data_IF_893861058971
#
_entry.id   IF_893861058971
#
_cell.length_a   1.000
_cell.length_b   1.000
_cell.length_c   1.000
_cell.angle_alpha   90.00
_cell.angle_beta   90.00
_cell.angle_gamma   90.00
#
_symmetry.space_group_name_H-M   'P 1'
#
loop_
_entity.id
_entity.type
_entity.pdbx_description
1 polymer ?
#
# COMPACT_ATOMS: atom_id res chain seq x y z
N UNK A 1 25.93 52.62 -46.55
CA UNK A 1 25.53 51.77 -45.55
C UNK A 1 24.67 51.58 -44.82
N UNK A 2 23.41 51.85 -44.94
CA UNK A 2 22.52 52.12 -43.90
C UNK A 2 21.25 51.01 -44.39
N UNK A 3 21.08 50.65 -43.07
CA UNK A 3 19.27 50.31 -42.86
C UNK A 3 18.87 49.65 -41.53
N UNK A 4 18.37 50.11 -40.36
CA UNK A 4 17.64 49.48 -38.99
C UNK A 4 16.88 48.65 -39.54
N UNK A 5 16.69 47.43 -38.44
CA UNK A 5 15.35 47.17 -38.25
C UNK A 5 13.50 47.15 -39.21
N UNK A 6 13.26 46.10 -38.91
CA UNK A 6 11.78 45.33 -38.40
C UNK A 6 11.18 44.34 -38.72
N UNK A 7 11.41 43.64 -37.32
CA UNK A 7 9.65 43.26 -37.37
C UNK A 7 9.39 41.73 -38.10
N UNK A 8 9.38 40.65 -37.69
CA UNK A 8 8.48 39.67 -37.63
C UNK A 8 7.15 40.40 -37.86
N UNK A 9 6.64 40.54 -38.92
CA UNK A 9 5.24 40.25 -39.34
C UNK A 9 4.77 38.96 -39.44
N UNK A 10 3.86 38.47 -38.59
CA UNK A 10 2.97 36.99 -38.82
C UNK A 10 2.29 37.68 -40.10
N UNK A 11 2.05 37.30 -41.16
CA UNK A 11 1.39 37.31 -42.18
C UNK A 11 0.07 36.24 -41.93
N UNK A 12 -0.06 36.00 -41.52
CA UNK A 12 -1.46 34.84 -42.02
C UNK A 12 -2.83 36.00 -42.83
N UNK A 13 -2.66 35.23 -44.06
CA UNK A 13 -3.19 35.62 -45.07
C UNK A 13 -4.08 33.95 -45.07
N UNK A 14 -5.47 34.25 -44.84
CA UNK A 14 -6.75 33.11 -45.41
C UNK A 14 -6.45 33.23 -46.42
N UNK A 15 -7.03 32.24 -47.52
CA UNK A 15 -8.40 31.95 -48.53
C UNK A 15 -8.03 30.52 -48.84
N UNK A 16 -9.07 29.70 -48.74
CA UNK A 16 -9.64 28.87 -49.60
C UNK A 16 -10.49 28.97 -50.34
N UNK A 17 -9.61 29.37 -51.65
CA UNK A 17 -10.26 28.51 -53.07
C UNK A 17 -9.48 28.48 -54.30
N UNK A 18 -9.75 27.47 -54.91
CA UNK A 18 -9.69 27.30 -56.11
C UNK A 18 -8.45 25.87 -56.38
N UNK A 19 -9.14 24.71 -56.36
CA UNK A 19 -9.40 24.12 -58.25
C UNK A 19 -10.09 22.89 -58.25
N UNK A 20 -11.03 22.71 -59.15
CA UNK A 20 -11.41 21.31 -58.95
C UNK A 20 -12.70 21.11 -57.92
N UNK A 21 -14.00 20.89 -58.30
CA UNK A 21 -15.02 20.33 -57.73
C UNK A 21 -15.00 18.52 -57.21
N UNK A 22 -13.81 17.89 -57.55
CA UNK A 22 -13.32 16.80 -57.96
C UNK A 22 -12.95 16.10 -56.71
N UNK A 23 -12.25 17.31 -55.71
CA UNK A 23 -11.30 17.07 -54.47
C UNK A 23 -12.32 17.34 -53.43
N UNK A 24 -13.08 17.74 -53.16
CA UNK A 24 -14.17 18.48 -52.31
C UNK A 24 -14.47 16.69 -51.38
N UNK A 25 -14.83 16.00 -51.99
CA UNK A 25 -14.92 14.60 -51.39
C UNK A 25 -14.15 14.14 -50.73
N UNK A 26 -12.77 13.98 -50.90
CA UNK A 26 -11.76 13.64 -50.32
C UNK A 26 -11.30 14.46 -49.37
N UNK A 27 -11.55 15.63 -49.39
CA UNK A 27 -10.89 16.35 -48.38
C UNK A 27 -11.83 16.55 -47.30
N UNK A 28 -13.11 16.20 -47.39
CA UNK A 28 -13.86 16.13 -46.62
C UNK A 28 -14.05 14.98 -45.79
N UNK A 29 -13.78 13.52 -47.17
CA UNK A 29 -13.51 12.82 -46.40
C UNK A 29 -12.55 11.79 -45.59
N UNK A 30 -11.07 12.91 -45.80
CA UNK A 30 -9.97 12.60 -45.05
C UNK A 30 -10.36 13.02 -43.78
N UNK A 31 -11.06 14.51 -43.72
CA UNK A 31 -10.85 15.23 -42.70
C UNK A 31 -12.08 14.04 -41.33
N UNK A 32 -13.18 13.83 -41.90
CA UNK A 32 -13.94 12.88 -41.42
C UNK A 32 -13.47 11.42 -40.90
N UNK A 33 -12.40 10.60 -41.92
CA UNK A 33 -11.77 9.61 -41.20
C UNK A 33 -10.58 10.01 -39.80
N UNK A 34 -9.99 11.27 -40.16
CA UNK A 34 -8.82 12.12 -39.14
C UNK A 34 -10.15 12.08 -37.65
N UNK A 35 -11.53 12.13 -38.16
CA UNK A 35 -12.38 12.96 -36.89
C UNK A 35 -12.78 11.03 -36.29
N UNK A 36 -13.35 10.41 -36.98
CA UNK A 36 -13.52 9.14 -36.30
C UNK A 36 -12.14 8.08 -35.88
N UNK A 37 -11.21 8.31 -36.81
CA UNK A 37 -9.78 7.71 -35.80
C UNK A 37 -9.70 8.53 -34.68
N UNK A 38 -9.52 9.93 -34.18
CA UNK A 38 -9.16 10.27 -32.77
C UNK A 38 -10.75 10.03 -32.09
N UNK A 39 -11.91 10.23 -32.42
CA UNK A 39 -13.30 9.46 -31.53
C UNK A 39 -12.32 8.10 -31.10
N UNK A 40 -12.08 7.30 -32.14
CA UNK A 40 -12.02 5.71 -32.02
C UNK A 40 -10.55 5.38 -30.69
N UNK A 41 -9.83 6.73 -30.58
CA UNK A 41 -8.55 6.64 -29.79
C UNK A 41 -9.24 7.16 -28.95
N UNK A 42 -10.02 8.21 -28.61
CA UNK A 42 -10.55 8.90 -27.17
C UNK A 42 -11.45 7.71 -26.33
N UNK A 43 -12.02 7.14 -27.54
CA UNK A 43 -13.10 5.97 -27.09
C UNK A 43 -12.39 4.74 -26.36
N UNK A 44 -11.65 4.74 -26.95
CA UNK A 44 -10.09 2.89 -26.83
C UNK A 44 -9.32 3.37 -25.55
N UNK A 45 -9.00 4.93 -25.27
CA UNK A 45 -8.89 5.54 -24.21
C UNK A 45 -9.14 5.78 -23.28
N UNK A 46 -10.22 5.74 -23.30
CA UNK A 46 -11.57 5.44 -22.34
C UNK A 46 -12.28 4.80 -21.59
N UNK A 47 -12.23 3.57 -22.89
CA UNK A 47 -12.15 2.20 -22.69
C UNK A 47 -10.91 1.55 -21.60
N UNK A 48 -9.69 1.61 -22.50
CA UNK A 48 -8.67 1.79 -21.29
C UNK A 48 -8.62 1.80 -20.08
N UNK A 49 -8.94 3.06 -20.00
CA UNK A 49 -9.12 3.92 -18.61
C UNK A 49 -10.15 3.96 -17.63
N UNK A 50 -11.21 3.40 -18.39
CA UNK A 50 -12.06 2.61 -17.84
C UNK A 50 -11.74 1.44 -16.94
N UNK A 51 -11.08 0.46 -18.05
CA UNK A 51 -10.52 -1.23 -17.33
C UNK A 51 -9.45 -0.72 -16.05
N UNK A 52 -9.03 0.42 -16.07
CA UNK A 52 -8.04 0.61 -15.29
C UNK A 52 -8.73 1.48 -14.07
N UNK A 53 -9.81 1.63 -14.49
CA UNK A 53 -10.67 1.93 -12.56
C UNK A 53 -12.14 1.17 -12.66
N UNK A 54 -11.94 -0.38 -13.41
CA UNK A 54 -12.64 -1.22 -12.99
C UNK A 54 -11.55 -2.26 -12.24
N UNK A 55 -10.10 -2.30 -12.29
CA UNK A 55 -9.27 -2.82 -11.90
C UNK A 55 -9.29 -2.89 -10.23
N UNK A 56 -9.87 -1.34 -10.09
CA UNK A 56 -10.06 -0.90 -8.41
C UNK A 56 -11.48 -1.17 -8.32
N UNK A 57 -12.30 -2.09 -9.42
CA UNK A 57 -13.66 -1.75 -8.63
C UNK A 57 -14.14 -3.73 -9.09
N UNK A 58 -13.08 -4.54 -9.50
CA UNK A 58 -13.44 -5.70 -9.73
C UNK A 58 -12.94 -6.55 -8.05
N UNK A 59 -13.66 -6.18 -7.23
CA UNK A 59 -13.83 -7.26 -6.05
C UNK A 59 -14.23 -8.31 -5.90
N UNK A 60 -13.55 -9.36 -6.92
CA UNK A 60 -13.91 -10.51 -6.97
C UNK A 60 -11.83 -11.67 -6.52
N UNK A 61 -11.90 -11.36 -5.27
CA UNK A 61 -10.68 -11.75 -5.08
C UNK A 61 -10.89 -13.02 -4.74
N UNK A 62 -9.55 -13.77 -4.50
CA UNK A 62 -9.60 -14.81 -3.85
C UNK A 62 -10.74 -15.24 -2.83
N UNK A 63 -11.56 -16.27 -2.57
CA UNK A 63 -12.66 -16.48 -1.94
C UNK A 63 -11.60 -16.59 -0.79
N UNK A 64 -12.01 -15.88 -0.23
CA UNK A 64 -11.38 -16.19 1.51
C UNK A 64 -12.43 -16.78 2.27
N UNK A 65 -12.27 -17.73 2.77
CA UNK A 65 -13.14 -19.05 3.55
C UNK A 65 -13.69 -17.92 4.59
N UNK A 66 -15.11 -18.67 4.34
CA UNK A 66 -16.09 -17.98 5.31
C UNK A 66 -15.94 -17.88 6.89
N UNK A 67 -15.25 -17.15 7.62
CA UNK A 67 -15.17 -17.03 9.07
C UNK A 67 -16.43 -17.99 9.98
N UNK A 68 -15.90 -19.43 10.55
CA UNK A 68 -16.86 -19.61 11.67
C UNK A 68 -16.83 -18.42 13.05
N UNK A 69 -17.96 -17.87 13.01
CA UNK A 69 -18.79 -17.06 14.28
C UNK A 69 -18.29 -17.43 15.89
N UNK A 70 -16.85 -18.00 15.77
CA UNK A 70 -15.59 -17.92 17.05
C UNK A 70 -14.79 -17.22 17.32
N UNK A 71 -14.77 -16.05 16.27
CA UNK A 71 -13.43 -14.67 16.34
C UNK A 71 -14.48 -13.80 17.43
N UNK A 72 -13.77 -13.48 18.50
CA UNK A 72 -14.17 -12.82 19.61
C UNK A 72 -14.95 -11.11 19.19
N UNK A 73 -16.43 -10.70 19.03
CA UNK A 73 -16.83 -9.74 18.10
C UNK A 73 -15.85 -8.42 19.10
N UNK A 74 -15.45 -8.11 18.34
CA UNK A 74 -14.38 -6.59 18.60
C UNK A 74 -15.11 -5.47 18.27
N UNK A 75 -16.09 -5.53 19.69
CA UNK A 75 -16.29 -4.23 20.23
C UNK A 75 -15.28 -4.03 21.23
N UNK A 76 -15.12 -2.28 20.58
CA UNK A 76 -13.99 -1.19 21.39
C UNK A 76 -13.17 -2.40 22.14
N UNK A 77 -11.96 -2.64 21.78
CA UNK A 77 -10.90 -3.18 22.83
C UNK A 77 -10.95 -2.84 23.87
N UNK A 78 -10.95 -3.30 24.92
CA UNK A 78 -11.00 -2.79 26.66
C UNK A 78 -9.08 -3.10 25.78
N UNK A 79 -8.49 -1.99 26.30
CA UNK A 79 -7.14 -1.50 26.51
C UNK A 79 -6.41 -2.26 26.50
N UNK A 80 -5.66 -3.34 26.29
CA UNK A 80 -4.64 -4.26 26.49
C UNK A 80 -3.84 -3.93 27.25
N UNK A 81 -3.56 -4.69 28.98
CA UNK A 81 -2.64 -4.17 29.34
C UNK A 81 -0.89 -4.07 28.71
N UNK A 82 -0.88 -3.49 28.15
CA UNK A 82 0.69 -3.73 27.38
C UNK A 82 1.81 -3.40 28.73
N UNK A 83 2.93 -4.64 28.45
CA UNK A 83 4.20 -4.25 29.31
C UNK A 83 4.75 -2.33 29.71
N UNK A 84 5.01 -2.20 30.79
CA UNK A 84 5.58 -0.80 31.47
C UNK A 84 6.72 -0.85 31.24
N UNK A 85 7.81 -2.04 31.20
CA UNK A 85 9.22 -2.67 31.21
C UNK A 85 8.88 -3.93 30.47
N UNK A 86 10.34 -4.26 29.65
CA UNK A 86 10.57 -5.33 29.02
C UNK A 86 11.55 -5.83 28.25
N UNK A 87 11.88 -6.94 27.76
CA UNK A 87 13.35 -7.37 27.03
C UNK A 87 12.38 -6.91 25.47
N UNK A 88 13.35 -6.52 24.56
CA UNK A 88 12.52 -7.04 23.03
C UNK A 88 12.57 -8.31 22.54
N UNK A 89 11.13 -8.91 21.98
CA UNK A 89 11.46 -9.70 21.49
C UNK A 89 11.81 -10.19 19.57
N UNK A 90 11.92 -8.82 19.30
CA UNK A 90 12.18 -8.69 18.11
C UNK A 90 13.02 -7.54 18.21
N UNK A 91 14.38 -7.02 16.76
CA UNK A 91 15.22 -6.52 16.50
C UNK A 91 14.48 -4.98 16.56
N UNK A 92 15.67 -4.03 17.72
CA UNK A 92 15.09 -2.79 17.11
C UNK A 92 15.85 -2.00 15.64
N UNK A 93 14.58 -2.12 14.95
CA UNK A 93 15.21 -2.16 13.25
C UNK A 93 13.69 -1.60 13.06
N UNK A 94 13.86 -0.39 12.40
CA UNK A 94 12.83 0.57 11.32
C UNK A 94 12.89 -0.14 10.19
N UNK A 95 12.20 -1.04 8.81
CA UNK A 95 12.82 -0.70 7.98
C UNK A 95 11.59 0.00 6.97
N UNK A 96 11.61 0.70 5.99
CA UNK A 96 10.50 1.73 5.22
C UNK A 96 11.52 1.33 3.68
N UNK A 97 10.50 1.22 2.87
CA UNK A 97 10.95 1.11 1.30
C UNK A 97 10.64 2.34 0.43
N UNK A 98 11.48 2.85 -0.74
CA UNK A 98 11.08 3.41 -1.50
C UNK A 98 11.85 3.07 -2.53
N UNK A 99 11.88 4.13 -3.96
CA UNK A 99 12.43 3.71 -5.07
C UNK A 99 13.56 4.10 -4.93
N UNK A 100 14.32 5.39 -4.86
CA UNK A 100 15.51 5.79 -4.65
C UNK A 100 15.70 6.55 -3.11
N UNK A 101 17.22 6.43 -2.81
CA UNK A 101 17.50 7.38 -1.67
C UNK A 101 16.62 8.90 -1.21
N UNK A 102 15.67 9.55 -2.39
CA UNK A 102 14.74 10.13 -2.16
C UNK A 102 13.78 10.34 -2.15
N UNK A 103 13.07 10.82 -1.50
CA UNK A 103 11.54 10.80 -0.74
C UNK A 103 11.15 12.01 -1.03
N UNK A 104 9.66 12.39 -1.55
CA UNK A 104 8.55 13.30 -1.84
C UNK A 104 9.03 13.90 -0.24
N UNK A 105 9.03 15.47 -0.37
CA UNK A 105 9.27 16.28 0.50
C UNK A 105 7.69 16.34 2.00
N UNK A 106 6.81 15.46 1.07
CA UNK A 106 5.53 15.56 1.64
C UNK A 106 5.18 14.63 3.02
N UNK A 107 6.32 13.62 2.73
CA UNK A 107 6.43 12.16 3.62
C UNK A 107 7.52 12.78 4.81
N UNK A 108 8.24 13.85 4.59
CA UNK A 108 9.23 13.62 5.44
C UNK A 108 9.48 14.15 7.09
N UNK A 109 8.01 14.50 7.35
CA UNK A 109 7.50 14.77 9.43
C UNK A 109 7.21 13.44 9.59
N UNK A 110 6.31 12.29 8.55
CA UNK A 110 6.30 11.24 8.72
C UNK A 110 7.35 10.26 8.74
N UNK A 111 8.16 10.44 8.09
CA UNK A 111 9.34 9.80 8.48
C UNK A 111 10.48 9.96 9.63
N UNK A 112 10.14 11.31 9.59
CA UNK A 112 11.03 11.89 10.88
C UNK A 112 10.48 11.35 12.42
N UNK A 113 9.13 10.82 12.31
CA UNK A 113 8.25 10.99 13.71
C UNK A 113 8.99 9.20 14.17
N UNK A 114 9.38 8.87 13.17
CA UNK A 114 9.97 7.34 13.38
C UNK A 114 11.23 7.35 14.36
N UNK A 115 11.74 8.11 14.15
CA UNK A 115 13.24 8.04 13.90
C UNK A 115 13.12 9.18 16.29
N UNK A 116 12.24 10.05 15.96
CA UNK A 116 12.03 10.67 17.28
C UNK A 116 11.42 9.72 18.06
N UNK A 117 10.49 9.41 18.04
CA UNK A 117 9.86 7.94 18.70
C UNK A 117 10.59 6.66 18.98
N UNK A 118 11.90 6.65 18.13
CA UNK A 118 13.23 5.30 18.59
C UNK A 118 14.32 5.77 18.30
N UNK A 119 14.45 6.99 19.17
CA UNK A 119 16.20 7.20 19.29
C UNK A 119 17.54 5.75 19.16
N UNK A 120 17.12 4.65 19.59
CA UNK A 120 18.06 3.83 19.76
C UNK A 120 17.64 2.63 18.77
N UNK A 121 16.97 2.94 17.93
CA UNK A 121 16.35 1.90 17.10
C UNK A 121 17.46 2.11 15.43
N UNK A 122 17.83 1.16 15.36
CA UNK A 122 18.34 1.32 13.61
C UNK A 122 17.03 1.56 12.32
N UNK A 123 17.47 2.60 11.58
CA UNK A 123 16.81 3.05 10.79
C UNK A 123 17.27 2.51 9.30
N UNK A 124 16.31 1.80 9.03
CA UNK A 124 16.94 1.38 7.27
C UNK A 124 16.07 1.47 6.28
N UNK A 125 16.89 1.93 4.85
CA UNK A 125 15.70 2.43 3.93
C UNK A 125 16.40 1.16 2.68
N UNK A 126 15.20 0.81 2.38
CA UNK A 126 15.02 -0.26 1.07
C UNK A 126 14.75 0.94 -0.05
N UNK A 127 15.89 0.46 -0.99
CA UNK A 127 15.45 1.20 -2.49
C UNK A 127 15.12 -0.07 -3.50
N UNK A 128 14.65 0.49 -4.56
CA UNK A 128 14.26 -0.56 -5.57
C UNK A 128 16.11 -1.49 -5.94
N UNK A 129 16.95 -0.77 -6.17
CA UNK A 129 18.64 -1.11 -6.42
C UNK A 129 18.47 -2.26 -4.94
N UNK A 130 18.54 -1.67 -3.38
CA UNK A 130 18.80 -2.67 -3.01
C UNK A 130 17.94 -3.97 -2.42
N UNK A 131 16.85 -3.25 -2.49
CA UNK A 131 16.20 -4.56 -2.26
C UNK A 131 16.10 -5.63 -3.83
N UNK A 132 16.11 -5.55 -4.40
CA UNK A 132 16.31 -6.43 -5.53
C UNK A 132 18.01 -6.92 -5.80
N UNK A 133 18.74 -6.32 -4.46
CA UNK A 133 20.39 -6.71 -4.39
C UNK A 133 19.75 -8.15 -3.39
N UNK A 134 19.04 -7.63 -2.59
CA UNK A 134 19.04 -9.05 -1.57
C UNK A 134 18.14 -9.84 -1.67
N UNK A 135 17.41 -10.17 -2.57
CA UNK A 135 16.37 -10.98 -3.26
C UNK A 135 17.61 -11.70 -3.91
N UNK A 136 18.32 -11.76 -4.85
CA UNK A 136 19.58 -11.58 -5.59
C UNK A 136 20.11 -12.85 -4.72
N UNK A 137 20.79 -12.21 -3.66
CA UNK A 137 21.56 -12.28 -2.66
C UNK A 137 21.09 -13.30 -1.33
N UNK A 138 20.08 -13.38 -1.47
CA UNK A 138 19.81 -14.25 -0.09
C UNK A 138 18.50 -15.67 -0.86
N UNK A 139 17.48 -14.95 -1.85
CA UNK A 139 16.73 -15.49 -2.14
C UNK A 139 16.74 -15.91 -3.93
N UNK A 140 18.08 -16.37 -4.34
CA UNK A 140 18.22 -16.26 -5.74
C UNK A 140 16.81 -17.27 -6.53
N UNK A 141 16.28 -18.35 -5.89
CA UNK A 141 15.16 -19.17 -6.68
C UNK A 141 14.15 -18.07 -6.72
N UNK A 142 13.96 -17.35 -6.05
CA UNK A 142 12.63 -15.92 -6.23
C UNK A 142 12.99 -14.94 -6.92
N UNK A 143 14.01 -14.37 -7.51
CA UNK A 143 14.58 -13.70 -8.00
C UNK A 143 13.70 -13.53 -9.38
N UNK A 144 13.32 -14.43 -9.97
CA UNK A 144 12.85 -14.53 -11.48
C UNK A 144 11.23 -14.07 -11.12
N UNK A 145 10.87 -14.58 -9.82
CA UNK A 145 9.45 -13.85 -9.72
C UNK A 145 9.35 -12.64 -9.49
N UNK A 146 10.34 -12.14 -8.87
CA UNK A 146 10.40 -11.16 -8.26
C UNK A 146 10.27 -9.95 -9.40
N UNK A 147 11.49 -10.21 -10.58
CA UNK A 147 11.40 -9.41 -11.72
C UNK A 147 10.29 -9.59 -12.53
N UNK A 148 9.53 -10.88 -12.60
CA UNK A 148 8.85 -11.10 -13.13
C UNK A 148 7.14 -9.98 -12.70
N UNK A 149 7.15 -9.82 -11.14
CA UNK A 149 6.03 -8.79 -11.36
C UNK A 149 5.86 -7.79 -12.16
N UNK A 150 4.38 -7.66 -12.47
CA UNK A 150 4.22 -6.55 -13.82
C UNK A 150 3.99 -5.00 -12.66
N UNK A 151 3.71 -4.82 -11.72
CA UNK A 151 3.64 -3.59 -10.87
C UNK A 151 4.77 -3.83 -9.73
N UNK A 152 5.25 -2.80 -9.87
CA UNK A 152 6.51 -2.07 -8.48
C UNK A 152 6.25 -2.30 -7.23
N UNK A 153 4.94 -2.32 -7.07
CA UNK A 153 3.83 -2.30 -5.55
C UNK A 153 3.71 -3.72 -5.23
N UNK A 154 3.94 -4.74 -6.15
CA UNK A 154 3.60 -6.07 -6.09
C UNK A 154 5.29 -6.00 -5.48
N UNK A 155 6.49 -5.90 -6.33
CA UNK A 155 8.10 -5.56 -5.74
C UNK A 155 8.11 -5.43 -4.19
N UNK A 156 7.33 -4.13 -3.98
CA UNK A 156 7.39 -3.52 -2.23
C UNK A 156 6.69 -4.57 -1.63
N UNK A 157 5.74 -4.70 -2.00
CA UNK A 157 4.70 -6.30 -1.16
C UNK A 157 5.66 -7.71 -0.47
N UNK A 158 6.40 -7.79 -1.54
CA UNK A 158 7.05 -9.34 -1.58
C UNK A 158 8.14 -8.78 -1.02
N UNK A 159 8.98 -7.91 -0.79
CA UNK A 159 9.85 -7.11 -0.30
C UNK A 159 10.02 -7.22 1.09
N UNK A 160 8.63 -6.45 1.71
CA UNK A 160 8.30 -6.32 3.20
C UNK A 160 8.20 -7.21 3.49
N UNK A 161 7.69 -7.94 3.29
CA UNK A 161 7.69 -10.31 4.15
C UNK A 161 9.22 -10.27 4.19
N UNK A 162 10.07 -10.26 2.88
CA UNK A 162 11.41 -10.86 2.89
C UNK A 162 12.41 -10.35 3.92
N UNK A 163 12.52 -8.54 3.97
CA UNK A 163 12.80 -8.10 4.96
C UNK A 163 12.49 -8.62 6.06
N UNK A 164 11.11 -8.95 6.57
CA UNK A 164 11.02 -9.22 8.08
C UNK A 164 11.32 -10.54 8.55
N UNK A 165 11.03 -11.25 7.29
CA UNK A 165 11.66 -12.61 7.78
C UNK A 165 13.26 -12.78 7.74
N UNK A 166 14.06 -12.22 7.21
CA UNK A 166 15.71 -12.44 7.50
C UNK A 166 16.24 -11.38 8.48
N UNK A 167 15.53 -10.36 8.54
CA UNK A 167 16.18 -9.40 9.75
C UNK A 167 15.69 -8.48 10.86
N UNK A 168 13.96 -9.00 11.00
CA UNK A 168 13.10 -9.03 11.45
C UNK A 168 12.89 -7.37 12.07
N UNK A 169 12.35 -7.23 12.54
CA UNK A 169 12.01 -5.70 13.55
C UNK A 169 10.63 -5.22 13.12
N UNK A 170 10.76 -3.65 12.94
CA UNK A 170 9.13 -2.91 11.96
C UNK A 170 9.24 -3.18 10.99
N UNK A 171 8.26 -2.93 10.00
CA UNK A 171 8.31 -3.04 8.61
C UNK A 171 7.09 -1.60 8.62
N UNK A 172 7.33 -0.43 8.17
CA UNK A 172 6.45 0.29 7.79
C UNK A 172 5.95 1.47 6.80
N UNK A 173 5.00 1.23 6.03
CA UNK A 173 5.00 2.35 4.68
C UNK A 173 5.34 3.63 5.32
N UNK A 174 5.86 4.37 4.15
CA UNK A 174 6.34 5.91 4.14
C UNK A 174 5.29 7.02 4.35
N UNK A 175 4.08 6.65 4.47
CA UNK A 175 2.84 7.62 4.84
C UNK A 175 2.23 7.01 5.92
N UNK A 176 3.23 6.32 6.78
CA UNK A 176 2.79 6.01 8.08
C UNK A 176 3.22 6.85 9.27
N UNK A 177 3.00 7.79 9.91
CA UNK A 177 3.53 8.49 11.26
C UNK A 177 3.37 7.57 12.04
N UNK A 178 4.98 7.72 13.04
CA UNK A 178 4.76 7.43 14.34
C UNK A 178 4.25 8.64 15.39
N UNK A 179 3.26 7.70 15.87
CA UNK A 179 2.89 8.72 16.97
C UNK A 179 3.22 8.47 18.43
N UNK A 180 3.51 7.40 18.86
CA UNK A 180 4.70 7.02 19.74
C UNK A 180 5.18 5.85 19.75
N UNK A 181 6.28 5.37 20.69
CA UNK A 181 7.01 4.25 20.83
C UNK A 181 6.43 2.77 20.58
N UNK A 182 6.99 1.94 19.77
CA UNK A 182 6.32 0.83 19.37
C UNK A 182 6.66 -0.48 20.51
N UNK A 183 7.65 -0.21 21.83
CA UNK A 183 8.32 -0.96 22.41
C UNK A 183 7.88 -1.85 23.39
N UNK A 184 6.11 -1.28 23.88
CA UNK A 184 5.65 -2.16 24.66
C UNK A 184 4.66 -3.08 23.95
N UNK A 185 4.48 -3.16 22.38
CA UNK A 185 4.26 -3.90 21.25
C UNK A 185 5.67 -5.08 21.23
N UNK A 186 7.16 -4.38 21.02
CA UNK A 186 8.20 -5.36 21.04
C UNK A 186 8.35 -6.06 21.91
N UNK A 187 8.25 -5.58 22.92
CA UNK A 187 8.07 -6.98 24.69
C UNK A 187 7.27 -7.57 24.35
N UNK A 188 5.95 -7.30 24.78
CA UNK A 188 4.75 -8.81 24.56
C UNK A 188 4.87 -9.57 23.24
N UNK A 189 5.08 -9.50 21.94
CA UNK A 189 4.88 -9.91 21.41
C UNK A 189 5.93 -10.04 20.14
N UNK A 190 6.46 -11.44 19.85
CA UNK A 190 7.61 -11.70 18.72
C UNK A 190 6.94 -11.80 17.25
N UNK A 191 5.63 -11.52 17.05
CA UNK A 191 5.01 -11.05 15.57
C UNK A 191 3.71 -10.50 15.47
N UNK A 192 3.69 -9.53 15.22
CA UNK A 192 1.81 -8.42 14.99
C UNK A 192 1.98 -8.14 13.83
N UNK A 193 0.81 -8.29 13.53
CA UNK A 193 0.55 -7.51 12.29
C UNK A 193 -0.74 -6.37 12.37
N UNK A 194 -1.32 -5.70 11.76
CA UNK A 194 -1.93 -4.41 11.29
C UNK A 194 -3.15 -5.42 10.64
N UNK A 195 -4.17 -4.43 11.22
CA UNK A 195 -5.78 -5.07 10.80
C UNK A 195 -6.75 -3.94 10.11
N UNK A 196 -7.37 -3.75 8.75
CA UNK A 196 -7.89 -2.87 8.27
C UNK A 196 -9.10 -2.37 9.17
N UNK A 197 -9.33 -1.06 9.16
CA UNK A 197 -10.36 -1.03 9.76
C UNK A 197 -11.66 -0.90 9.73
N UNK A 198 -12.42 -1.22 10.93
CA UNK A 198 -13.97 -2.32 10.78
C UNK A 198 -14.30 -2.33 9.63
N UNK A 199 -14.86 -1.35 9.05
CA UNK A 199 -15.98 -0.79 7.51
C UNK A 199 -14.97 -1.46 6.34
N UNK A 200 -14.07 -1.56 6.51
CA UNK A 200 -13.16 -2.24 4.99
C UNK A 200 -13.10 -3.31 4.94
N UNK A 201 -12.74 -4.32 5.61
CA UNK A 201 -13.31 -5.74 5.25
C UNK A 201 -14.78 -6.20 4.72
N UNK A 202 -15.54 -5.47 5.92
CA UNK A 202 -17.07 -5.93 5.91
C UNK A 202 -16.95 -5.29 4.44
N UNK A 203 -16.76 -4.18 3.85
CA UNK A 203 -17.49 -3.12 2.80
C UNK A 203 -17.18 -3.70 1.51
N UNK A 204 -15.82 -4.15 1.81
CA UNK A 204 -14.99 -4.54 0.30
C UNK A 204 -15.28 -5.96 -0.04
N UNK A 205 -15.12 -6.83 1.12
CA UNK A 205 -15.18 -8.33 0.87
C UNK A 205 -15.88 -9.29 1.92
N UNK A 206 -16.78 -8.56 2.23
CA UNK A 206 -17.83 -9.06 3.13
C UNK A 206 -16.85 -10.07 4.42
N UNK A 207 -16.26 -9.92 4.89
CA UNK A 207 -15.64 -10.57 5.73
C UNK A 207 -15.61 -9.87 7.29
N UNK A 208 -15.12 -10.05 8.48
CA UNK A 208 -14.73 -9.33 9.67
C UNK A 208 -13.66 -9.10 9.89
N UNK A 209 -12.65 -9.63 8.92
CA UNK A 209 -11.08 -9.19 9.37
C UNK A 209 -10.46 -8.92 8.11
N UNK A 210 -9.76 -7.95 7.98
CA UNK A 210 -8.47 -8.02 6.72
C UNK A 210 -7.14 -7.94 7.17
N UNK A 211 -6.09 -8.29 7.13
CA UNK A 211 -4.60 -7.67 7.68
C UNK A 211 -4.11 -6.53 6.25
N UNK A 212 -3.75 -5.89 6.97
CA UNK A 212 -3.08 -4.45 6.22
C UNK A 212 -1.53 -4.73 5.98
N UNK A 213 -0.90 -5.41 5.13
CA UNK A 213 0.48 -5.18 4.94
C UNK A 213 1.40 -3.63 5.27
N UNK A 214 0.49 -2.82 5.78
CA UNK A 214 1.47 -1.35 5.41
C UNK A 214 2.44 -1.23 7.09
N UNK A 215 2.34 -1.58 7.99
CA UNK A 215 2.23 -2.19 9.25
C UNK A 215 2.76 -3.52 9.71
N UNK A 216 3.76 -4.03 10.09
CA UNK A 216 3.76 -5.33 10.13
C UNK A 216 5.15 -5.58 11.16
N UNK A 217 5.19 -6.17 12.01
CA UNK A 217 6.92 -6.47 12.70
C UNK A 217 6.91 -8.19 13.32
N UNK A 218 7.90 -8.88 13.44
CA UNK A 218 8.31 -10.31 13.55
C UNK A 218 9.80 -10.37 13.98
N UNK A 219 9.96 -11.07 15.08
CA UNK A 219 11.24 -11.78 14.99
C UNK A 219 11.94 -12.04 13.86
N UNK A 220 13.46 -12.00 13.90
CA UNK A 220 13.83 -12.67 12.01
C UNK A 220 13.44 -14.38 12.30
N UNK A 221 13.67 -15.11 11.02
CA UNK A 221 13.12 -16.43 10.65
C UNK A 221 11.45 -16.38 11.58
N UNK A 222 11.00 -15.91 11.58
CA UNK A 222 9.17 -15.86 12.53
C UNK A 222 8.63 -17.28 11.81
N UNK A 223 8.01 -18.53 12.11
CA UNK A 223 6.94 -19.46 10.71
C UNK A 223 6.24 -19.02 10.10
N UNK A 224 5.44 -17.91 10.65
CA UNK A 224 4.52 -17.57 9.76
C UNK A 224 5.13 -16.68 8.51
N UNK A 225 6.13 -15.66 9.02
CA UNK A 225 6.88 -14.89 7.86
C UNK A 225 7.23 -15.99 7.09
N UNK A 226 8.06 -16.83 7.25
CA UNK A 226 8.47 -17.93 6.37
C UNK A 226 7.05 -18.22 6.06
N UNK A 227 5.97 -18.51 6.24
CA UNK A 227 5.24 -19.02 5.41
C UNK A 227 4.56 -18.46 4.15
N UNK A 228 4.53 -16.69 5.13
CA UNK A 228 4.32 -15.53 3.68
C UNK A 228 5.34 -15.80 2.72
N UNK A 229 7.00 -15.77 2.90
CA UNK A 229 7.57 -15.84 1.93
C UNK A 229 7.67 -16.92 1.14
N UNK A 230 7.50 -18.40 1.45
CA UNK A 230 7.04 -19.46 0.76
C UNK A 230 6.31 -19.08 -0.53
N UNK A 231 5.03 -18.82 0.26
CA UNK A 231 3.66 -18.80 -0.72
C UNK A 231 3.74 -17.50 -1.48
N UNK A 232 4.87 -17.07 -2.15
CA UNK A 232 4.68 -15.39 -2.58
C UNK A 232 4.56 -16.00 -4.04
N UNK A 233 5.13 -17.16 -4.71
CA UNK A 233 5.31 -17.51 -5.86
C UNK A 233 4.07 -18.15 -6.48
N UNK A 234 3.25 -19.01 -5.60
CA UNK A 234 2.01 -19.24 -5.51
C UNK A 234 0.90 -18.62 -6.13
N UNK A 235 1.21 -17.14 -5.41
CA UNK A 235 -0.02 -16.05 -5.58
C UNK A 235 0.25 -15.45 -7.05
N UNK A 236 2.11 -15.61 -7.52
CA UNK A 236 2.42 -14.34 -7.99
C UNK A 236 2.01 -14.18 -9.45
N UNK A 237 1.18 -15.10 -9.74
CA UNK A 237 0.12 -15.12 -11.38
C UNK A 237 -1.34 -14.08 -10.83
N UNK A 238 -1.95 -14.09 -9.85
CA UNK A 238 -2.92 -13.45 -9.17
C UNK A 238 -3.31 -11.80 -10.50
N UNK A 239 -4.23 -11.84 -10.91
CA UNK A 239 -4.24 -10.69 -11.33
C UNK A 239 -4.34 -9.28 -10.68
N UNK A 240 -5.03 -9.72 -9.32
CA UNK A 240 -5.40 -8.46 -8.17
C UNK A 240 -4.07 -8.10 -7.86
N UNK A 241 -3.48 -6.82 -7.68
CA UNK A 241 -2.54 -6.60 -6.78
C UNK A 241 -2.96 -6.82 -5.27
N UNK A 242 -3.97 -6.89 -4.71
CA UNK A 242 -4.57 -7.09 -3.01
C UNK A 242 -4.20 -8.97 -2.91
N UNK A 243 -4.32 -9.58 -4.44
CA UNK A 243 -4.68 -11.15 -4.15
C UNK A 243 -3.00 -11.74 -4.81
N UNK A 244 -2.10 -11.13 -5.31
CA UNK A 244 -1.28 -11.40 -5.56
C UNK A 244 0.17 -11.24 -4.46
N UNK A 245 0.17 -10.01 -3.51
CA UNK A 245 1.02 -10.22 -2.91
C UNK A 245 0.66 -9.18 -1.88
N UNK A 246 -0.75 -8.87 -1.95
CA UNK A 246 -1.15 -7.40 -0.94
C UNK A 246 -2.03 -8.16 0.36
N UNK A 247 -3.09 -7.27 0.98
CA UNK A 247 -3.83 -7.42 1.59
C UNK A 247 -4.62 -8.68 1.76
N UNK A 248 -5.19 -9.21 0.30
CA UNK A 248 -6.25 -10.35 0.39
C UNK A 248 -4.68 -11.79 0.41
N UNK A 249 -3.83 -11.77 0.01
CA UNK A 249 -2.51 -12.37 0.18
C UNK A 249 -2.13 -12.88 1.30
N UNK A 250 -1.80 -11.76 2.33
CA UNK A 250 -1.62 -11.71 3.50
C UNK A 250 -2.66 -12.23 4.67
N UNK A 251 -3.76 -11.94 4.41
CA UNK A 251 -4.86 -12.60 4.77
C UNK A 251 -5.02 -13.78 4.75
N UNK A 252 -4.91 -14.87 3.52
CA UNK A 252 -5.34 -15.70 3.46
C UNK A 252 -4.44 -16.65 4.03
N UNK A 253 -2.90 -15.87 4.07
CA UNK A 253 -1.40 -17.28 4.46
C UNK A 253 -1.44 -16.74 6.07
N UNK A 254 -1.97 -15.43 6.82
CA UNK A 254 -2.32 -15.34 8.23
C UNK A 254 -3.59 -16.32 8.50
N UNK A 255 -4.85 -16.70 7.79
CA UNK A 255 -6.15 -17.09 8.32
C UNK A 255 -5.15 -19.02 8.24
N UNK A 256 -4.71 -19.00 7.20
CA UNK A 256 -4.12 -20.79 7.07
C UNK A 256 -3.31 -20.71 8.32
N UNK A 257 -1.97 -20.04 8.73
CA UNK A 257 -1.14 -19.90 9.49
C UNK A 257 -1.90 -20.32 11.19
N UNK A 258 -2.79 -19.45 11.48
CA UNK A 258 -3.56 -19.23 12.43
C UNK A 258 -4.45 -20.44 12.96
N UNK A 259 -5.18 -21.23 11.53
CA UNK A 259 -6.16 -22.43 11.91
C UNK A 259 -4.55 -23.43 12.18
N UNK A 260 -3.71 -23.64 11.27
CA UNK A 260 -2.96 -24.66 12.20
C UNK A 260 -1.81 -24.54 13.52
N UNK A 261 -1.82 -23.43 14.11
CA UNK A 261 -1.08 -23.06 15.08
C UNK A 261 -2.40 -22.50 16.65
N UNK A 262 -3.98 -22.92 16.38
CA UNK A 262 -4.92 -22.31 17.13
C UNK A 262 -4.30 -23.10 18.71
N UNK A 263 -3.13 -23.84 18.36
CA UNK A 263 -3.25 -24.60 20.08
C UNK A 263 -2.20 -23.71 20.66
N UNK A 264 -1.57 -22.84 20.16
CA UNK A 264 -0.35 -21.50 21.09
C UNK A 264 -1.26 -20.60 21.72
N UNK A 265 -0.39 -20.35 22.36
CA UNK A 265 -0.73 -19.06 23.36
C UNK A 265 -0.61 -17.49 23.00
N UNK A 266 -1.55 -16.85 23.34
CA UNK A 266 -1.08 -15.64 22.61
C UNK A 266 -0.21 -14.78 22.43
N UNK A 267 0.68 -15.05 23.72
CA UNK A 267 2.13 -14.80 23.94
C UNK A 267 3.32 -15.69 23.44
N UNK A 268 2.94 -16.78 23.11
CA UNK A 268 3.99 -17.91 22.53
C UNK A 268 4.66 -17.34 21.36
N UNK A 269 6.40 -17.40 21.28
CA UNK A 269 7.29 -16.74 19.97
C UNK A 269 6.50 -16.96 18.86
N UNK A 270 5.63 -18.19 18.50
CA UNK A 270 5.54 -18.67 17.21
C UNK A 270 3.82 -18.29 17.17
N UNK A 271 3.20 -17.19 18.05
CA UNK A 271 1.68 -16.72 17.82
C UNK A 271 2.14 -15.33 16.88
N UNK A 272 0.83 -14.81 15.95
CA UNK A 272 0.71 -13.52 15.65
C UNK A 272 -0.36 -13.00 15.99
N UNK A 273 0.25 -11.98 16.65
CA UNK A 273 -1.51 -10.92 17.17
C UNK A 273 -1.47 -9.72 16.04
N UNK A 274 -2.85 -10.28 15.94
CA UNK A 274 -3.63 -9.33 15.06
C UNK A 274 -3.83 -8.16 16.01
N UNK A 275 -3.47 -6.93 15.89
CA UNK A 275 -3.76 -5.57 16.87
C UNK A 275 -5.24 -5.36 15.76
N UNK A 276 -5.93 -4.76 17.37
CA UNK A 276 -7.03 -3.82 17.22
C UNK A 276 -6.50 -3.07 15.66
N UNK A 277 -7.51 -2.35 15.15
CA UNK A 277 -7.11 -1.43 14.11
C UNK A 277 -6.93 -0.50 14.64
N UNK A 278 -7.35 0.49 15.44
CA UNK A 278 -7.07 1.55 16.26
C UNK A 278 -5.74 1.72 16.82
N UNK A 279 -5.05 0.78 16.38
CA UNK A 279 -3.20 0.87 17.20
C UNK A 279 -2.77 1.36 15.92
N UNK A 280 -2.78 0.90 14.51
CA UNK A 280 -2.10 1.54 13.64
C UNK A 280 -3.09 2.67 12.45
N UNK A 281 -4.10 2.22 12.47
CA UNK A 281 -5.21 2.76 11.65
C UNK A 281 -6.43 3.37 12.78
N UNK A 282 -6.15 4.54 13.03
CA UNK A 282 -7.29 5.40 13.74
C UNK A 282 -7.98 5.82 12.92
N UNK A 283 -7.93 5.85 11.56
CA UNK A 283 -8.34 6.95 10.80
C UNK A 283 -8.99 5.96 9.21
N UNK A 284 -9.56 6.34 8.71
CA UNK A 284 -10.17 4.81 7.47
C UNK A 284 -9.97 5.81 6.29
N UNK A 285 -9.35 5.31 5.12
CA UNK A 285 -9.34 5.37 4.08
C UNK A 285 -9.91 6.16 3.16
N UNK A 286 -10.11 7.86 3.06
CA UNK A 286 -10.72 8.19 2.20
C UNK A 286 -11.28 8.23 0.79
N UNK A 287 -10.63 7.39 0.66
CA UNK A 287 -10.44 7.19 -1.23
C UNK A 287 -11.48 6.16 -0.80
N UNK A 288 -11.69 4.58 -0.03
CA UNK A 288 -13.41 4.35 -0.03
C UNK A 288 -14.27 5.28 0.49
N UNK A 289 -14.09 6.07 1.15
CA UNK A 289 -15.19 6.80 2.01
C UNK A 289 -16.89 7.05 0.42
N UNK A 290 -16.43 7.73 -0.63
CA UNK A 290 -17.19 7.69 -1.60
C UNK A 290 -17.89 6.11 -1.84
N UNK A 291 -17.19 5.13 -2.09
CA UNK A 291 -17.81 3.78 -2.53
C UNK A 291 -18.27 3.15 -1.40
N UNK A 292 -17.81 3.31 0.31
CA UNK A 292 -19.16 2.91 0.82
C UNK A 292 -20.23 3.20 0.96
N UNK A 293 -20.22 5.16 1.23
CA UNK A 293 -21.51 5.45 1.63
C UNK A 293 -22.39 4.93 0.31
N UNK A 294 -21.48 4.75 -0.99
CA UNK A 294 -22.50 4.39 -2.58
C UNK A 294 -23.22 3.32 -1.91
N UNK A 295 -22.49 2.26 -1.39
CA UNK A 295 -23.24 0.87 -0.91
C UNK A 295 -23.99 0.93 -0.02
N UNK A 296 -23.93 1.66 1.59
CA UNK A 296 -24.92 1.99 2.06
C UNK A 296 -25.95 2.56 2.22
N UNK A 297 -26.07 3.23 0.72
CA UNK A 297 -27.25 3.82 -0.01
C UNK A 297 -28.65 2.70 -0.54
N UNK A 298 -28.09 1.63 -0.43
CA UNK A 298 -28.72 0.20 -0.87
C UNK A 298 -28.70 -0.56 0.20
N UNK A 299 -29.33 -0.06 1.01
CA UNK A 299 -29.05 -0.72 3.08
C UNK A 299 -29.84 -1.82 2.67
N UNK A 300 -31.45 -1.96 2.16
CA UNK A 300 -32.07 -3.22 1.75
C UNK A 300 -30.96 -4.45 1.68
N UNK A 301 -30.90 -4.31 0.62
CA UNK A 301 -29.69 -5.24 -0.37
C UNK A 301 -28.77 -5.67 0.66
N UNK A 302 -28.09 -5.21 1.31
CA UNK A 302 -27.04 -5.45 2.41
C UNK A 302 -27.43 -6.78 3.50
N UNK A 303 -26.70 -7.58 3.83
CA UNK A 303 -26.78 -8.47 5.18
C UNK A 303 -26.62 -7.97 5.98
N UNK A 304 -26.68 -8.19 7.34
CA UNK A 304 -26.60 -8.03 8.57
C UNK A 304 -25.24 -7.31 9.03
N UNK A 305 -24.27 -8.01 8.69
CA UNK A 305 -23.05 -7.27 8.55
C UNK A 305 -22.38 -6.36 8.06
N UNK A 306 -22.89 -6.11 6.74
CA UNK A 306 -22.76 -4.92 6.02
C UNK A 306 -23.72 -3.93 6.46
N UNK A 307 -24.64 -3.96 6.83
CA UNK A 307 -25.39 -3.27 7.70
C UNK A 307 -25.01 -2.42 8.92
N UNK A 308 -24.30 -3.24 9.91
CA UNK A 308 -23.70 -2.72 10.75
C UNK A 308 -22.05 -2.17 10.53
N UNK A 309 -21.89 -2.36 9.53
CA UNK A 309 -20.62 -1.64 8.97
C UNK A 309 -21.27 -0.07 8.69
N UNK A 310 -22.56 -0.20 7.55
CA UNK A 310 -22.87 1.11 7.60
C UNK A 310 -23.37 1.56 8.73
N UNK A 311 -23.75 1.13 9.59
CA UNK A 311 -24.15 2.13 11.08
C UNK A 311 -23.07 2.22 11.94
N UNK A 312 -21.70 1.57 11.97
CA UNK A 312 -20.73 2.36 12.12
C UNK A 312 -19.79 3.29 11.75
N UNK A 313 -20.40 3.18 9.84
CA UNK A 313 -19.85 4.78 9.23
C UNK A 313 -20.44 5.92 9.55
N UNK A 314 -21.66 5.69 10.39
CA UNK A 314 -21.81 7.45 10.47
C UNK A 314 -21.76 7.31 12.31
N UNK A 315 -21.35 7.10 12.48
CA UNK A 315 -20.47 7.15 13.91
C UNK A 315 -19.39 8.55 13.66
N UNK A 316 -19.34 9.46 14.03
CA UNK A 316 -18.47 10.45 13.89
C UNK A 316 -17.75 11.08 14.97
N UNK A 317 -18.24 10.87 16.49
CA UNK A 317 -17.14 11.30 17.54
C UNK A 317 -15.60 10.42 17.88
N UNK A 318 -15.36 9.61 17.06
CA UNK A 318 -15.13 8.30 17.47
C UNK A 318 -13.22 8.62 17.00
N UNK A 319 -12.95 9.79 16.46
CA UNK A 319 -11.56 10.10 15.94
C UNK A 319 -10.38 10.33 17.18
N UNK A 320 -10.88 11.62 17.86
CA UNK A 320 -9.79 11.71 19.43
C UNK A 320 -10.06 10.68 19.90
N UNK A 321 -11.09 9.48 20.41
CA UNK A 321 -10.41 8.75 21.55
C UNK A 321 -9.84 7.35 20.47
N UNK A 322 -9.88 7.09 19.09
CA UNK A 322 -9.08 5.97 18.49
C UNK A 322 -7.75 7.13 18.59
N UNK A 323 -7.41 8.18 18.00
CA UNK A 323 -5.77 8.95 18.21
C UNK A 323 -5.28 8.70 19.57
N UNK A 324 -6.02 8.66 20.69
CA UNK A 324 -5.58 8.39 21.87
C UNK A 324 -5.02 7.11 22.47
N UNK A 325 -4.89 6.21 21.44
CA UNK A 325 -5.19 4.92 21.65
C UNK A 325 -3.89 4.21 20.52
N UNK A 326 -3.53 4.98 19.58
CA UNK A 326 -2.79 5.01 18.15
C UNK A 326 -1.68 5.16 18.59
N UNK A 327 -0.92 4.01 18.36
CA UNK A 327 0.71 3.91 18.06
C UNK A 327 1.03 4.61 16.74
N UNK A 328 0.56 4.57 15.41
CA UNK A 328 0.16 5.08 14.28
C UNK A 328 -0.63 6.07 13.74
N UNK A 329 -0.45 6.85 12.75
CA UNK A 329 -1.62 6.93 12.19
C UNK A 329 -1.17 6.60 10.81
N UNK A 330 -1.64 5.98 9.93
CA UNK A 330 -1.58 5.50 8.33
C UNK A 330 -2.65 6.85 7.45
N UNK A 331 -1.91 7.38 6.76
CA UNK A 331 -2.21 8.88 5.81
C UNK A 331 -3.05 8.59 4.56
N UNK A 332 -2.81 7.51 4.28
CA UNK A 332 -3.40 6.77 3.10
C UNK A 332 -3.24 6.99 1.52
N UNK A 333 -2.17 7.72 1.14
CA UNK A 333 -1.09 8.17 0.05
C UNK A 333 -1.93 7.73 -1.14
N UNK A 334 -1.56 6.01 -1.04
CA UNK A 334 -1.51 5.22 -2.35
C UNK A 334 -0.29 5.80 -3.25
N UNK A 335 0.41 6.16 -2.81
CA UNK A 335 1.91 6.82 -3.48
C UNK A 335 1.85 5.55 -4.97
N UNK A 336 1.67 4.26 -4.95
CA UNK A 336 1.49 3.78 -5.79
C UNK A 336 0.36 3.86 -7.03
N UNK A 337 -0.75 4.34 -6.95
CA UNK A 337 -1.66 4.72 -7.46
C UNK A 337 -1.83 5.69 -8.51
N UNK A 338 -0.86 7.26 -7.61
CA UNK A 338 -0.82 8.76 -8.01
C UNK A 338 0.67 8.66 -8.73
N UNK A 339 1.12 8.68 -9.19
CA UNK A 339 2.89 9.60 -9.57
C UNK A 339 2.27 11.18 -8.60
N UNK A 340 3.17 10.90 -7.55
CA UNK A 340 2.58 11.66 -6.30
C UNK A 340 2.36 13.26 -7.01
N UNK A 341 1.18 13.81 -6.35
CA UNK A 341 0.45 14.81 -7.26
C UNK A 341 1.47 15.89 -7.45
N UNK A 342 1.90 16.17 -8.16
CA UNK A 342 3.12 17.19 -8.62
C UNK A 342 3.64 18.12 -7.58
N UNK A 343 4.20 17.82 -6.64
CA UNK A 343 5.08 18.67 -5.32
C UNK A 343 5.70 19.55 -6.11
N UNK A 344 5.50 20.15 -5.80
CA UNK A 344 6.07 22.22 -6.33
C UNK A 344 7.32 21.93 -5.43
N UNK A 345 7.23 21.13 -4.12
CA UNK A 345 8.66 20.73 -3.68
C UNK A 345 9.01 20.01 -4.34
N UNK A 346 10.54 20.01 -4.51
CA UNK A 346 12.19 18.79 -5.10
C UNK A 346 12.12 17.53 -4.00
N UNK A 347 12.48 16.52 -4.26
CA UNK A 347 12.43 15.27 -3.61
C UNK A 347 13.48 15.80 -2.35
N UNK A 348 13.80 15.20 -1.94
CA UNK A 348 15.07 15.31 -0.41
C UNK A 348 15.20 13.58 -0.41
N UNK A 349 16.96 14.11 -0.48
CA UNK A 349 17.61 13.40 -0.11
C UNK A 349 17.33 12.65 1.71
N UNK A 350 16.84 11.32 1.27
CA UNK A 350 16.81 10.40 3.21
C UNK A 350 17.60 10.66 3.90
N UNK A 351 18.74 10.85 3.52
CA UNK A 351 20.20 11.05 4.45
C UNK A 351 19.90 12.19 5.17
N UNK A 352 19.24 13.75 4.64
CA UNK A 352 18.87 14.88 5.65
C UNK A 352 18.04 14.70 6.34
N UNK A 353 16.96 13.87 5.93
CA UNK A 353 15.90 13.42 7.26
C UNK A 353 16.71 12.32 8.39
N UNK A 354 17.16 11.26 7.82
CA UNK A 354 17.65 10.15 8.77
C UNK A 354 19.13 10.41 8.55
N UNK A 355 20.08 10.92 8.93
CA UNK A 355 21.72 10.89 8.60
C UNK A 355 22.60 10.07 8.87
N UNK A 356 21.64 8.89 9.97
CA UNK A 356 22.35 7.67 10.39
C UNK A 356 21.58 6.14 9.76
N UNK A 357 21.18 6.95 8.61
CA UNK A 357 20.28 5.35 7.87
C UNK A 357 20.93 4.57 7.45
N UNK A 358 20.69 3.15 6.67
CA UNK A 358 21.22 2.42 6.34
C UNK A 358 21.02 1.86 5.26
N UNK A 359 21.47 1.39 4.74
CA UNK A 359 21.14 0.48 2.94
C UNK A 359 21.82 -0.96 2.99
N UNK A 360 21.14 -1.47 2.61
CA UNK A 360 21.66 -2.58 2.21
C UNK A 360 22.95 -2.47 1.38
N UNK A 361 23.83 -3.32 1.65
CA UNK A 361 24.94 -2.93 0.36
C UNK A 361 24.47 -3.33 -0.79
N UNK A 362 24.85 -2.61 -2.20
CA UNK A 362 24.82 -3.28 -3.39
C UNK A 362 25.96 -3.40 -3.99
N UNK A 363 27.24 -3.99 -4.09
CA UNK A 363 28.41 -3.85 -4.25
C UNK A 363 28.68 -5.58 -3.24
N UNK A 364 28.24 -5.91 -2.46
CA UNK A 364 29.14 -7.46 -2.01
C UNK A 364 28.23 -8.44 -2.95
N UNK A 365 29.76 -9.10 -2.95
CA UNK A 365 29.72 -10.47 -3.58
C UNK A 365 28.50 -11.44 -3.06
N UNK A 366 27.96 -11.35 -3.83
CA UNK A 366 26.25 -12.82 -3.77
C UNK A 366 27.16 -13.58 -3.49
N UNK A 367 26.64 -14.31 -1.86
CA UNK A 367 27.09 -15.65 -1.30
C UNK A 367 26.43 -16.65 -1.31
#
# INVERSE_FOLDING_TARGET
MHWRGRVFQLKLKPVCCGTSAWDRPKQCASLITLLLGCCMLVFLHVLISSEFEDEAAYFSSLSLPEEDSKLPQMGIVLMENLPVTGTPRMPKRIHQTWKSDEIPHSLTEWVKSWTKNHPDWEYWLWTDKSARHLISDRHPSFLQTYDNYPHNIQRADALRYIVLYEFGGVYADLDMESLRPLDRLAWKYSCFLGQEPYAHPILDTNTHTLVINAIMACQPGHPFMKMVVDSLPDFAHMWSLFDATGPHFLSYVYKKYMRENQQLSPTHEDWVYLTPAEYFYPNRDPDKFSYFYRQCKNYEQLNPLQRAACHNLKKTPLEEKRMALAFTNHHWVHTYLFSVKVSLRQPVPMREIVPEMKLYPEDAPVK
#
